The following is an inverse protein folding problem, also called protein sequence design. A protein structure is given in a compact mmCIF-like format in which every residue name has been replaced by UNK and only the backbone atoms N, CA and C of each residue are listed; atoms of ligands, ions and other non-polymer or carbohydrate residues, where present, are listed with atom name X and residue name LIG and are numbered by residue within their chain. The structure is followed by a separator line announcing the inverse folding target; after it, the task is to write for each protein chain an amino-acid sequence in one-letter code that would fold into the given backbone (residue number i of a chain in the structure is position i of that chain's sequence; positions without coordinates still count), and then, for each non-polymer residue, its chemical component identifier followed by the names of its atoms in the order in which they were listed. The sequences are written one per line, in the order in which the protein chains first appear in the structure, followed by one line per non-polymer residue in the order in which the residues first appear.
data_IF_015918359821
#
_entry.id   IF_015918359821
#
_cell.length_a   1.000
_cell.length_b   1.000
_cell.length_c   1.000
_cell.angle_alpha   90.00
_cell.angle_beta   90.00
_cell.angle_gamma   90.00
#
_symmetry.space_group_name_H-M   'P 1'
#
loop_
_entity.id
_entity.type
_entity.pdbx_description
1 polymer ?
#
# COMPACT_ATOMS: atom_id res chain seq x y z
N UNK A 1 -23.26 8.50 -7.56
CA UNK A 1 -24.15 8.61 -7.48
C UNK A 1 -24.73 7.54 -6.89
N UNK A 2 -26.25 8.25 -6.43
CA UNK A 2 -26.90 7.34 -4.98
C UNK A 2 -27.25 6.11 -5.66
N UNK A 3 -27.09 4.93 -4.38
CA UNK A 3 -27.69 3.64 -4.80
C UNK A 3 -28.77 3.49 -5.01
N UNK A 4 -29.42 4.13 -6.30
CA UNK A 4 -31.15 4.20 -7.02
C UNK A 4 -30.70 3.77 -8.29
N UNK A 5 -31.45 2.95 -8.63
CA UNK A 5 -31.36 2.68 -10.12
C UNK A 5 -32.05 3.19 -11.08
N UNK A 6 -33.32 3.87 -10.89
CA UNK A 6 -33.44 5.22 -11.96
C UNK A 6 -32.73 6.47 -11.92
N UNK A 7 -31.71 6.99 -11.05
CA UNK A 7 -30.84 7.88 -11.17
C UNK A 7 -29.73 7.17 -12.02
N UNK A 8 -29.15 6.12 -11.48
CA UNK A 8 -27.85 5.62 -12.27
C UNK A 8 -28.30 5.78 -13.65
N UNK A 9 -29.38 4.68 -14.25
CA UNK A 9 -29.84 4.70 -15.40
C UNK A 9 -29.88 5.95 -16.43
N UNK A 10 -30.19 7.10 -15.64
CA UNK A 10 -30.42 8.24 -16.31
C UNK A 10 -29.12 9.10 -16.88
N UNK A 11 -28.00 8.82 -15.45
CA UNK A 11 -26.73 9.23 -15.51
C UNK A 11 -25.79 8.09 -16.27
N UNK A 12 -26.18 7.33 -16.66
CA UNK A 12 -25.46 5.91 -17.19
C UNK A 12 -25.75 6.74 -18.73
N UNK A 13 -26.60 7.12 -19.35
CA UNK A 13 -27.53 7.48 -20.53
C UNK A 13 -26.47 8.60 -21.13
N UNK A 14 -26.82 9.80 -19.84
CA UNK A 14 -26.28 11.09 -20.09
C UNK A 14 -24.64 10.72 -20.68
N UNK A 15 -23.93 9.65 -19.94
CA UNK A 15 -22.51 9.39 -19.91
C UNK A 15 -22.44 8.97 -21.28
N UNK A 16 -23.50 7.96 -21.86
CA UNK A 16 -23.44 7.40 -23.22
C UNK A 16 -23.62 8.42 -24.39
N UNK A 17 -24.21 9.65 -24.02
CA UNK A 17 -24.42 10.39 -24.89
C UNK A 17 -23.18 11.30 -25.51
N UNK A 18 -22.30 11.46 -24.62
CA UNK A 18 -21.57 12.49 -24.66
C UNK A 18 -20.27 11.82 -24.54
N UNK A 19 -20.10 10.45 -24.96
CA UNK A 19 -18.84 9.54 -24.83
C UNK A 19 -18.57 8.86 -26.54
N UNK A 20 -17.37 9.04 -26.81
CA UNK A 20 -17.16 8.25 -28.15
C UNK A 20 -17.39 7.09 -27.98
N UNK A 21 -17.70 5.82 -28.56
CA UNK A 21 -18.00 4.83 -28.73
C UNK A 21 -16.88 3.60 -28.43
N UNK A 22 -16.87 2.36 -27.21
CA UNK A 22 -15.63 1.63 -27.02
C UNK A 22 -15.08 1.90 -25.75
N UNK A 23 -15.55 3.42 -25.28
CA UNK A 23 -15.19 3.73 -24.05
C UNK A 23 -15.95 2.78 -22.79
N UNK A 24 -14.90 2.81 -21.59
CA UNK A 24 -15.02 2.09 -20.42
C UNK A 24 -15.79 2.52 -19.10
N UNK A 25 -17.54 2.25 -19.02
CA UNK A 25 -18.16 3.21 -17.96
C UNK A 25 -18.20 1.96 -16.84
N UNK A 26 -17.36 2.30 -15.92
CA UNK A 26 -17.69 2.01 -14.62
C UNK A 26 -18.44 2.49 -13.43
N UNK A 27 -19.70 1.55 -12.98
CA UNK A 27 -20.21 1.89 -11.75
C UNK A 27 -19.77 1.77 -10.50
N UNK A 28 -19.60 2.28 -9.57
CA UNK A 28 -19.06 1.99 -8.41
C UNK A 28 -20.21 1.23 -7.14
N UNK A 29 -21.52 0.66 -8.09
CA UNK A 29 -22.75 0.38 -6.64
C UNK A 29 -22.32 -0.85 -6.42
N UNK A 30 -22.85 -0.56 -5.25
CA UNK A 30 -22.46 -1.65 -4.18
C UNK A 30 -23.19 -3.29 -4.26
N UNK A 31 -24.53 -3.02 -4.49
CA UNK A 31 -25.42 -4.11 -5.12
C UNK A 31 -25.80 -4.59 -6.46
N UNK A 32 -26.29 -3.83 -7.18
CA UNK A 32 -26.35 -3.72 -8.56
C UNK A 32 -26.03 -4.79 -9.39
N UNK A 33 -26.44 -5.41 -10.01
CA UNK A 33 -25.86 -6.45 -11.51
C UNK A 33 -25.34 -5.40 -12.69
N UNK A 34 -24.56 -5.91 -13.16
CA UNK A 34 -24.06 -5.41 -14.42
C UNK A 34 -25.16 -5.17 -15.24
N UNK A 35 -26.29 -6.38 -15.45
CA UNK A 35 -27.41 -6.32 -16.45
C UNK A 35 -28.38 -5.47 -16.21
N UNK A 36 -28.33 -5.39 -14.37
CA UNK A 36 -29.66 -3.97 -14.09
C UNK A 36 -29.21 -3.11 -14.84
N UNK A 37 -27.96 -2.60 -14.77
CA UNK A 37 -27.58 -1.56 -14.79
C UNK A 37 -27.51 -1.00 -16.41
N UNK A 38 -27.54 -1.86 -17.34
CA UNK A 38 -27.62 -2.11 -19.09
C UNK A 38 -28.49 -1.95 -19.28
N UNK A 39 -29.45 -2.09 -18.35
CA UNK A 39 -31.23 -2.11 -19.26
C UNK A 39 -31.45 -0.69 -19.70
N UNK A 40 -32.13 -0.84 -20.56
CA UNK A 40 -32.35 0.93 -21.93
C UNK A 40 -31.29 1.27 -22.21
N UNK A 41 -29.71 1.23 -22.15
CA UNK A 41 -28.79 1.72 -22.15
C UNK A 41 -28.66 1.23 -24.15
N UNK A 42 -27.85 2.45 -24.45
CA UNK A 42 -27.81 2.29 -25.80
C UNK A 42 -26.93 1.58 -26.14
N UNK A 43 -25.49 1.40 -25.80
CA UNK A 43 -24.62 0.67 -25.78
C UNK A 43 -24.17 -0.23 -24.37
N UNK A 44 -24.66 -1.22 -24.60
CA UNK A 44 -25.03 -1.94 -22.96
C UNK A 44 -23.41 -3.04 -22.42
N UNK A 45 -22.96 -3.05 -23.76
CA UNK A 45 -21.49 -3.86 -23.94
C UNK A 45 -20.20 -2.81 -23.28
N UNK A 46 -20.35 -1.12 -23.00
CA UNK A 46 -19.88 -0.65 -22.20
C UNK A 46 -19.37 -0.23 -20.89
N UNK A 47 -21.25 -1.08 -20.01
CA UNK A 47 -21.49 -0.85 -19.09
C UNK A 47 -20.37 -1.63 -17.91
N UNK A 48 -19.87 -1.46 -17.12
CA UNK A 48 -19.22 -2.60 -16.15
C UNK A 48 -19.49 -2.29 -14.93
N UNK A 49 -19.33 -3.00 -13.46
CA UNK A 49 -19.24 -2.40 -11.86
C UNK A 49 -17.74 -2.71 -12.14
N UNK A 50 -17.27 -1.56 -11.57
CA UNK A 50 -16.32 -1.10 -10.70
C UNK A 50 -16.14 -0.84 -9.14
N UNK A 51 -16.48 -1.86 -8.42
CA UNK A 51 -16.90 -1.93 -6.70
C UNK A 51 -15.92 -1.38 -6.70
N UNK A 52 -15.15 -0.45 -5.68
CA UNK A 52 -14.08 0.34 -4.95
C UNK A 52 -14.69 -0.02 -3.27
N UNK A 53 -13.51 -0.09 -2.56
CA UNK A 53 -13.79 -0.30 -0.81
C UNK A 53 -13.44 0.66 -0.28
N UNK A 54 -14.18 1.82 0.84
CA UNK A 54 -13.90 2.85 1.09
C UNK A 54 -12.90 2.18 3.01
N UNK A 55 -11.98 3.39 2.30
CA UNK A 55 -11.23 4.54 2.17
C UNK A 55 -10.93 4.42 0.73
N UNK A 56 -11.64 4.67 -0.81
CA UNK A 56 -10.90 4.12 -1.81
C UNK A 56 -9.64 4.54 -2.21
N UNK A 57 -9.16 5.78 -1.50
CA UNK A 57 -7.36 6.38 -2.14
C UNK A 57 -6.53 5.26 -1.27
N UNK A 58 -6.76 4.41 -0.40
CA UNK A 58 -6.52 3.40 0.31
C UNK A 58 -6.61 1.84 0.57
N UNK A 59 -7.46 1.73 0.17
CA UNK A 59 -7.57 0.14 0.15
C UNK A 59 -7.97 -0.08 -1.42
N UNK A 60 -6.96 -1.36 -1.80
CA UNK A 60 -6.68 -1.28 -3.47
C UNK A 60 -7.60 -2.35 -4.36
N UNK A 61 -8.49 -3.23 -3.44
CA UNK A 61 -9.54 -3.71 -4.01
C UNK A 61 -10.51 -3.13 -4.79
N UNK A 62 -10.70 -3.67 -5.56
CA UNK A 62 -11.77 -3.02 -6.52
C UNK A 62 -12.12 -4.66 -7.20
N UNK A 63 -13.78 -4.93 -7.26
CA UNK A 63 -14.48 -5.91 -7.61
C UNK A 63 -14.86 -5.09 -9.29
N UNK A 64 -14.29 -6.21 -10.16
CA UNK A 64 -14.76 -6.18 -11.56
C UNK A 64 -15.69 -7.03 -12.26
N UNK A 65 -17.03 -6.04 -12.23
CA UNK A 65 -17.97 -7.04 -13.01
C UNK A 65 -18.43 -6.84 -14.25
N UNK A 66 -18.30 -7.63 -15.20
CA UNK A 66 -19.18 -7.48 -16.46
C UNK A 66 -20.36 -8.77 -16.96
N UNK A 67 -21.36 -7.87 -17.70
CA UNK A 67 -21.98 -9.50 -18.28
C UNK A 67 -20.42 -10.27 -19.54
N UNK A 68 -21.53 -11.28 -20.05
CA UNK A 68 -20.80 -11.87 -21.73
C UNK A 68 -20.96 -11.29 -22.86
N UNK A 69 -20.17 -11.76 -23.29
CA UNK A 69 -20.09 -10.73 -24.77
C UNK A 69 -19.26 -9.68 -24.85
N UNK A 70 -19.75 -8.21 -25.82
CA UNK A 70 -19.14 -7.24 -25.43
C UNK A 70 -18.46 -6.57 -24.02
N UNK A 71 -19.10 -6.88 -23.05
CA UNK A 71 -19.15 -6.15 -21.48
C UNK A 71 -18.26 -7.12 -21.38
N UNK A 72 -17.68 -8.26 -21.40
CA UNK A 72 -16.33 -8.80 -20.86
C UNK A 72 -15.33 -8.17 -21.40
N UNK A 73 -14.78 -7.92 -22.69
CA UNK A 73 -13.93 -7.53 -23.02
C UNK A 73 -13.47 -6.22 -22.81
N UNK A 74 -14.73 -5.27 -22.26
CA UNK A 74 -15.08 -3.99 -20.87
C UNK A 74 -14.57 -4.05 -20.28
N UNK A 75 -14.65 -5.13 -19.35
CA UNK A 75 -14.25 -5.29 -17.94
C UNK A 75 -12.97 -5.50 -17.97
N UNK A 76 -12.03 -6.67 -19.36
CA UNK A 76 -10.76 -6.88 -19.23
C UNK A 76 -10.28 -5.39 -19.43
N UNK A 77 -10.37 -4.82 -20.16
CA UNK A 77 -10.07 -3.23 -20.41
C UNK A 77 -9.94 -2.05 -19.12
N UNK A 78 -11.35 -3.00 -18.15
CA UNK A 78 -10.94 -1.90 -17.18
C UNK A 78 -9.72 -2.70 -16.07
N UNK A 79 -10.28 -3.66 -16.06
CA UNK A 79 -9.17 -4.70 -14.96
C UNK A 79 -8.00 -4.04 -15.38
N UNK A 80 -6.98 -3.37 -16.79
CA UNK A 80 -5.53 -3.20 -17.05
C UNK A 80 -6.01 -1.95 -16.83
N UNK A 81 -6.90 -1.07 -16.69
CA UNK A 81 -6.69 0.41 -16.06
C UNK A 81 -6.74 0.75 -14.73
N UNK A 82 -6.91 -0.07 -14.17
CA UNK A 82 -7.45 -0.60 -12.98
C UNK A 82 -5.61 -1.08 -12.05
N UNK A 83 -5.45 -1.80 -12.88
CA UNK A 83 -3.68 -1.96 -11.97
C UNK A 83 -2.72 -1.24 -12.67
N UNK A 84 -2.96 -0.50 -13.76
CA UNK A 84 -2.28 0.54 -14.00
C UNK A 84 -1.91 1.48 -13.45
N UNK A 85 -3.31 2.18 -12.46
CA UNK A 85 -2.75 3.08 -11.34
C UNK A 85 -2.94 2.17 -10.05
N UNK A 86 -2.67 1.23 -10.10
CA UNK A 86 -2.03 0.58 -8.46
C UNK A 86 -3.70 0.08 -7.81
N UNK A 87 -4.22 0.06 -8.32
CA UNK A 87 -5.31 -0.76 -7.58
C UNK A 87 -5.04 -2.59 -8.00
N UNK A 88 -5.81 -3.25 -7.07
CA UNK A 88 -6.10 -4.90 -7.41
C UNK A 88 -7.27 -5.52 -8.37
N UNK A 89 -7.85 -5.50 -9.13
CA UNK A 89 -8.99 -5.47 -9.57
C UNK A 89 -9.32 -7.17 -9.23
N UNK A 90 -10.24 -7.31 -8.75
CA UNK A 90 -11.31 -8.83 -8.45
C UNK A 90 -11.73 -8.92 -9.79
N UNK A 91 -11.59 -10.01 -10.32
CA UNK A 91 -12.85 -10.07 -11.59
C UNK A 91 -13.54 -11.28 -11.20
N UNK A 92 -14.82 -10.61 -10.75
CA UNK A 92 -15.89 -11.42 -10.42
C UNK A 92 -16.69 -12.26 -11.54
N UNK A 93 -16.33 -13.39 -11.84
CA UNK A 93 -16.81 -14.59 -13.08
C UNK A 93 -18.29 -14.32 -13.09
N UNK A 94 -19.12 -14.00 -12.23
CA UNK A 94 -20.71 -14.02 -12.55
C UNK A 94 -20.72 -13.24 -11.83
N UNK A 95 -21.72 -12.28 -12.13
CA UNK A 95 -22.47 -11.42 -11.68
C UNK A 95 -23.74 -12.02 -10.82
N UNK A 96 -23.75 -11.00 -9.59
CA UNK A 96 -24.69 -11.65 -8.24
C UNK A 96 -25.01 -10.26 -7.40
N UNK A 97 -26.23 -10.58 -6.98
CA UNK A 97 -26.44 -9.24 -5.99
C UNK A 97 -25.21 -9.26 -4.92
N UNK A 98 -24.63 -8.11 -4.49
CA UNK A 98 -24.06 -7.35 -3.62
C UNK A 98 -21.91 -8.42 -4.04
N UNK A 99 -22.16 -8.92 -5.37
CA UNK A 99 -20.26 -8.95 -5.66
C UNK A 99 -20.35 -10.48 -4.40
N UNK A 100 -19.04 -10.04 -4.30
CA UNK A 100 -18.11 -11.01 -3.62
C UNK A 100 -17.64 -10.78 -2.28
N UNK A 101 -17.28 -9.44 -1.97
CA UNK A 101 -17.09 -9.30 -0.67
C UNK A 101 -18.29 -8.50 0.51
N UNK A 102 -19.04 -7.46 -0.33
CA UNK A 102 -20.06 -7.44 0.60
C UNK A 102 -21.34 -8.50 1.34
N UNK A 103 -21.07 -9.46 0.06
CA UNK A 103 -21.59 -11.19 1.25
C UNK A 103 -20.91 -11.82 1.75
N UNK A 104 -19.73 -11.02 2.18
CA UNK A 104 -18.90 -11.47 3.54
C UNK A 104 -18.88 -10.67 4.61
N UNK A 105 -19.39 -9.19 4.29
CA UNK A 105 -19.52 -8.19 4.98
C UNK A 105 -20.86 -8.28 5.51
N UNK A 106 -22.08 -8.33 4.86
CA UNK A 106 -23.58 -8.92 5.31
C UNK A 106 -23.56 -10.10 6.35
N UNK A 107 -22.90 -11.18 5.45
CA UNK A 107 -22.72 -12.59 6.34
C UNK A 107 -22.15 -12.83 8.17
N UNK A 108 -21.18 -11.47 8.06
CA UNK A 108 -21.09 -11.22 9.61
C UNK A 108 -21.77 -10.53 10.51
N UNK A 109 -22.16 -8.91 9.88
CA UNK A 109 -23.59 -8.31 9.98
C UNK A 109 -24.79 -8.55 10.40
N UNK A 110 -25.07 -9.95 9.78
CA UNK A 110 -26.30 -10.43 10.39
C UNK A 110 -25.75 -11.32 11.15
N UNK A 111 -25.08 -11.54 11.40
CA UNK A 111 -24.75 -12.71 12.47
C UNK A 111 -24.73 -12.06 14.37
N UNK A 112 -23.92 -11.21 13.60
CA UNK A 112 -23.63 -9.57 14.93
C UNK A 112 -25.03 -9.28 15.49
N UNK A 113 -26.29 -8.58 14.15
CA UNK A 113 -27.33 -8.58 14.83
C UNK A 113 -27.89 -9.51 15.42
N UNK A 114 -28.31 -10.68 15.35
CA UNK A 114 -28.55 -12.23 16.10
C UNK A 114 -27.87 -12.46 17.78
N UNK A 115 -26.35 -12.28 17.67
CA UNK A 115 -25.72 -11.81 18.60
C UNK A 115 -26.50 -10.76 19.97
N UNK A 116 -26.11 -9.68 19.41
CA UNK A 116 -26.73 -8.40 20.01
C UNK A 116 -28.13 -8.79 20.54
N UNK A 117 -29.52 -9.21 19.58
CA UNK A 117 -30.54 -9.34 19.82
C UNK A 117 -30.66 -10.58 20.93
N UNK A 118 -30.24 -11.24 20.85
CA UNK A 118 -30.09 -12.87 21.86
C UNK A 118 -29.36 -12.81 23.00
N UNK A 119 -28.66 -11.43 22.96
CA UNK A 119 -28.07 -10.73 24.16
C UNK A 119 -26.92 -11.72 24.75
N UNK A 120 -26.19 -12.37 23.59
CA UNK A 120 -24.70 -12.97 23.44
C UNK A 120 -23.63 -12.13 23.54
N UNK A 121 -23.71 -10.88 22.84
CA UNK A 121 -22.58 -10.01 22.84
C UNK A 121 -23.25 -8.60 22.52
N UNK A 122 -21.99 -7.61 23.33
CA UNK A 122 -22.53 -6.51 22.67
C UNK A 122 -22.18 -5.90 21.36
N UNK A 123 -22.36 -5.04 21.26
CA UNK A 123 -21.34 -4.33 19.63
C UNK A 123 -19.75 -4.51 19.97
N UNK A 124 -19.13 -4.08 21.34
CA UNK A 124 -17.74 -3.93 21.31
C UNK A 124 -17.28 -5.68 21.57
N UNK A 125 -17.94 -6.26 22.08
CA UNK A 125 -16.92 -7.75 22.53
C UNK A 125 -17.28 -8.45 20.66
N UNK A 126 -17.94 -8.04 19.90
CA UNK A 126 -18.57 -8.41 18.80
C UNK A 126 -17.13 -8.16 17.50
N UNK A 127 -16.99 -6.84 18.07
CA UNK A 127 -15.79 -5.86 17.14
C UNK A 127 -14.43 -6.69 17.63
N UNK A 128 -14.31 -7.08 19.03
CA UNK A 128 -12.96 -7.23 19.63
C UNK A 128 -12.43 -8.57 19.04
N UNK A 129 -13.47 -9.62 19.23
CA UNK A 129 -13.62 -10.69 18.29
C UNK A 129 -13.07 -10.94 17.02
N UNK A 130 -13.24 -9.54 16.55
CA UNK A 130 -12.28 -9.61 15.13
C UNK A 130 -11.02 -8.87 15.01
N UNK A 131 -11.43 -7.51 15.97
CA UNK A 131 -9.81 -6.71 15.76
C UNK A 131 -8.88 -7.42 16.88
N UNK A 132 -9.21 -8.07 17.79
CA UNK A 132 -7.46 -9.19 18.70
C UNK A 132 -7.47 -10.70 18.30
N UNK A 133 -9.47 -11.09 17.58
CA UNK A 133 -8.85 -12.68 16.73
C UNK A 133 -8.71 -12.72 15.30
N UNK A 134 -9.64 -13.09 14.65
CA UNK A 134 -9.29 -13.29 13.44
C UNK A 134 -9.29 -12.52 12.41
N UNK A 135 -9.76 -11.48 12.68
CA UNK A 135 -9.15 -10.21 11.57
C UNK A 135 -8.33 -9.75 11.09
N UNK A 136 -6.93 -10.14 12.22
CA UNK A 136 -5.32 -9.67 11.91
C UNK A 136 -5.01 -11.20 10.82
N UNK A 137 -5.75 -12.09 11.32
CA UNK A 137 -5.05 -13.32 9.93
C UNK A 137 -5.71 -13.48 8.78
N UNK A 138 -7.12 -12.54 8.41
CA UNK A 138 -7.75 -12.24 7.42
C UNK A 138 -6.83 -11.03 6.80
N UNK A 139 -6.75 -10.00 7.63
CA UNK A 139 -5.84 -8.89 6.73
C UNK A 139 -4.55 -9.11 6.11
N UNK A 140 -4.05 -10.62 6.59
CA UNK A 140 -2.43 -10.26 5.62
C UNK A 140 -2.43 -12.00 5.13
N UNK A 141 -3.63 -12.93 4.51
CA UNK A 141 -3.98 -14.31 3.90
C UNK A 141 -5.03 -14.42 3.47
N UNK A 142 -6.26 -14.10 4.09
CA UNK A 142 -7.23 -14.18 3.77
C UNK A 142 -8.36 -15.41 4.66
N UNK A 143 -9.40 -16.17 4.22
CA UNK A 143 -10.01 -17.09 4.99
C UNK A 143 -9.29 -18.45 4.57
N UNK A 144 -9.23 -19.07 3.40
CA UNK A 144 -8.49 -20.38 2.74
C UNK A 144 -7.40 -20.68 3.06
N UNK A 145 -6.64 -19.32 2.99
CA UNK A 145 -5.02 -19.96 3.30
C UNK A 145 -4.90 -20.23 4.80
N UNK A 146 -5.95 -19.07 5.79
CA UNK A 146 -5.99 -19.16 7.44
C UNK A 146 -6.28 -20.54 7.44
N UNK A 147 -7.34 -21.60 7.13
CA UNK A 147 -7.45 -22.35 6.96
C UNK A 147 -6.83 -23.91 6.75
N UNK A 148 -5.95 -23.23 5.45
CA UNK A 148 -4.61 -23.83 5.07
C UNK A 148 -3.90 -24.16 5.77
N UNK A 149 -3.20 -23.28 6.67
CA UNK A 149 -2.53 -23.34 8.01
C UNK A 149 -3.12 -24.29 8.52
N UNK A 150 -4.32 -24.13 8.99
CA UNK A 150 -4.62 -25.21 10.31
C UNK A 150 -5.14 -26.29 9.75
N UNK A 151 -4.91 -26.82 8.11
CA UNK A 151 -4.69 -28.22 7.91
C UNK A 151 -3.53 -28.64 8.09
N UNK A 152 -2.61 -27.90 8.68
CA UNK A 152 -1.00 -28.40 8.43
C UNK A 152 -0.52 -29.23 7.36
N UNK A 153 0.56 -30.10 7.25
CA UNK A 153 1.55 -30.42 5.90
C UNK A 153 0.14 -30.98 4.97
N UNK A 154 -0.50 -31.80 5.44
CA UNK A 154 -1.64 -32.17 4.68
C UNK A 154 -2.68 -31.38 3.91
N UNK A 155 -2.64 -30.39 4.75
CA UNK A 155 -3.12 -29.38 4.01
C UNK A 155 -4.78 -29.31 3.31
N UNK A 156 -5.76 -28.44 2.98
CA UNK A 156 -6.99 -28.00 2.87
C UNK A 156 -7.95 -29.17 2.86
N UNK A 157 -7.64 -30.36 2.29
CA UNK A 157 -8.61 -31.65 2.09
C UNK A 157 -8.41 -31.92 3.42
N UNK A 158 -7.30 -32.32 4.25
CA UNK A 158 -7.26 -32.76 5.71
C UNK A 158 -8.42 -32.07 6.36
N UNK A 159 -8.07 -30.70 6.60
CA UNK A 159 -8.85 -29.70 7.13
C UNK A 159 -10.35 -29.72 6.98
N UNK A 160 -10.67 -29.81 5.70
CA UNK A 160 -11.93 -30.12 5.11
C UNK A 160 -12.83 -31.89 5.22
N UNK A 161 -12.00 -32.59 5.52
CA UNK A 161 -11.96 -33.66 5.90
C UNK A 161 -12.18 -34.22 7.74
N UNK A 162 -11.46 -33.24 8.51
CA UNK A 162 -11.38 -32.88 10.04
C UNK A 162 -13.32 -32.16 10.19
N UNK A 163 -12.92 -31.19 9.69
CA UNK A 163 -13.95 -30.12 10.53
C UNK A 163 -15.20 -30.18 9.38
N UNK A 164 -14.84 -30.56 8.58
CA UNK A 164 -16.74 -30.40 7.53
C UNK A 164 -17.61 -31.11 8.10
N UNK A 165 -17.54 -32.10 9.16
CA UNK A 165 -19.15 -32.59 9.51
C UNK A 165 -19.67 -31.55 10.55
N UNK A 166 -18.61 -30.66 10.61
CA UNK A 166 -19.60 -29.34 11.59
C UNK A 166 -19.77 -28.23 11.00
N UNK A 167 -20.19 -28.31 9.58
CA UNK A 167 -20.52 -27.13 8.92
C UNK A 167 -22.33 -27.59 8.84
N UNK A 168 -22.57 -28.75 9.09
CA UNK A 168 -24.15 -29.42 8.98
C UNK A 168 -24.31 -28.80 10.67
N UNK A 169 -23.69 -28.07 11.66
CA UNK A 169 -24.34 -27.83 12.80
C UNK A 169 -24.95 -26.24 12.51
N UNK A 170 -26.24 -26.13 13.45
CA UNK A 170 -26.70 -24.83 13.34
C UNK A 170 -26.45 -23.40 14.14
N UNK A 171 -24.81 -23.37 13.33
CA UNK A 171 -24.27 -22.46 14.51
C UNK A 171 -25.01 -21.34 14.10
N UNK A 172 -24.88 -20.77 13.03
CA UNK A 172 -25.08 -19.37 12.17
C UNK A 172 -26.13 -18.97 12.15
N UNK A 173 -27.23 -17.88 11.35
CA UNK A 173 -28.30 -17.74 11.73
C UNK A 173 -28.24 -16.67 10.04
N UNK A 174 -27.16 -17.30 8.99
CA UNK A 174 -27.39 -15.99 7.56
C UNK A 174 -28.22 -15.73 7.05
N UNK A 175 -29.51 -16.09 6.98
CA UNK A 175 -30.21 -16.35 5.78
C UNK A 175 -31.41 -15.40 6.54
N UNK A 176 -31.38 -15.04 7.52
CA UNK A 176 -32.98 -13.97 7.86
C UNK A 176 -31.80 -13.33 8.83
N UNK A 177 -32.56 -11.63 9.16
CA UNK A 177 -32.16 -10.81 9.90
C UNK A 177 -33.17 -11.11 10.92
N UNK A 178 -32.99 -10.01 12.54
CA UNK A 178 -34.10 -10.00 13.59
C UNK A 178 -34.93 -8.98 13.03
N UNK A 179 -36.02 -8.66 13.02
CA UNK A 179 -36.68 -7.74 13.12
C UNK A 179 -35.93 -6.10 13.75
N UNK A 180 -35.60 -5.02 13.17
CA UNK A 180 -35.39 -4.36 13.13
C UNK A 180 -35.90 -2.81 14.35
N UNK A 181 -36.36 -3.45 14.96
CA UNK A 181 -37.41 -2.62 16.03
C UNK A 181 -36.53 -1.84 16.79
N UNK A 182 -37.47 -0.71 17.18
CA UNK A 182 -36.53 0.70 17.45
C UNK A 182 -36.11 0.25 18.95
N UNK A 183 -36.66 -0.56 19.89
CA UNK A 183 -35.56 -0.94 20.62
C UNK A 183 -33.84 -1.48 20.64
N UNK A 184 -34.11 -2.59 19.49
CA UNK A 184 -32.65 -3.13 18.90
C UNK A 184 -32.13 -2.45 18.45
N UNK A 185 -32.46 -0.90 17.60
CA UNK A 185 -31.92 0.11 16.81
C UNK A 185 -31.32 1.05 17.87
N UNK A 186 -31.76 1.04 18.98
CA UNK A 186 -31.61 2.04 20.06
C UNK A 186 -30.19 1.32 21.05
N UNK A 187 -30.72 0.28 21.33
CA UNK A 187 -29.62 -1.03 21.55
C UNK A 187 -28.43 -0.35 21.38
N UNK A 188 -28.09 -0.88 19.37
CA UNK A 188 -27.10 -0.89 19.22
C UNK A 188 -26.58 0.26 18.81
N UNK A 189 -27.06 1.55 18.64
CA UNK A 189 -26.60 3.06 18.62
C UNK A 189 -26.12 3.04 20.15
N UNK A 190 -27.02 2.74 21.34
CA UNK A 190 -26.66 3.35 22.56
C UNK A 190 -24.72 2.39 22.66
N UNK A 191 -24.93 1.35 22.48
CA UNK A 191 -23.75 0.30 23.10
C UNK A 191 -22.40 1.17 21.64
N UNK A 192 -23.05 1.35 20.55
CA UNK A 192 -21.56 1.72 19.43
C UNK A 192 -21.48 3.41 20.52
N UNK A 193 -22.25 4.09 20.49
CA UNK A 193 -21.98 5.51 21.34
C UNK A 193 -21.32 5.25 22.42
N UNK A 194 -21.42 4.36 23.57
CA UNK A 194 -20.72 3.74 24.70
C UNK A 194 -19.32 3.41 24.34
N UNK A 195 -19.24 3.01 22.84
CA UNK A 195 -17.47 2.35 22.73
C UNK A 195 -17.04 3.42 22.05
N UNK A 196 -17.15 4.50 21.10
CA UNK A 196 -16.69 5.27 20.29
C UNK A 196 -17.21 7.12 20.45
N UNK A 197 -18.12 6.80 20.93
CA UNK A 197 -18.97 8.28 20.96
C UNK A 197 -18.22 9.18 21.78
N UNK A 198 -17.02 9.30 22.28
CA UNK A 198 -15.78 10.44 22.78
C UNK A 198 -15.00 10.99 21.68
N UNK A 199 -15.15 10.26 20.56
CA UNK A 199 -14.38 10.60 18.82
C UNK A 199 -15.80 10.95 18.08
N UNK A 200 -14.90 12.61 17.74
CA UNK A 200 -15.61 12.45 16.42
C UNK A 200 -15.71 12.06 15.22
N UNK A 201 -16.19 11.56 14.05
CA UNK A 201 -15.69 10.55 12.99
C UNK A 201 -14.85 10.89 12.62
N UNK A 202 -14.50 12.23 12.23
CA UNK A 202 -13.24 12.76 11.30
C UNK A 202 -11.94 11.48 12.28
N UNK A 203 -11.95 11.61 13.72
CA UNK A 203 -10.71 11.57 14.46
C UNK A 203 -11.01 10.07 14.12
N UNK A 204 -12.31 9.01 13.89
CA UNK A 204 -12.19 7.95 14.30
C UNK A 204 -11.62 7.40 12.51
N UNK A 205 -12.23 8.57 11.57
CA UNK A 205 -11.14 8.05 10.30
C UNK A 205 -9.84 8.61 10.07
N UNK A 206 -9.62 9.30 10.70
CA UNK A 206 -7.82 9.08 11.34
C UNK A 206 -7.17 8.00 11.73
N UNK A 207 -8.04 7.48 12.47
CA UNK A 207 -6.97 6.65 13.32
C UNK A 207 -7.16 5.15 12.40
N UNK A 208 -8.62 4.86 12.22
CA UNK A 208 -8.69 3.51 11.22
C UNK A 208 -7.89 4.11 10.27
N UNK A 209 -7.72 4.89 9.22
CA UNK A 209 -6.94 4.99 7.96
C UNK A 209 -5.14 5.17 8.36
N UNK A 210 -4.87 5.51 9.44
CA UNK A 210 -3.04 5.46 10.17
C UNK A 210 -3.17 4.00 10.61
N UNK A 211 -3.91 3.10 11.06
CA UNK A 211 -3.68 1.89 11.15
C UNK A 211 -3.58 0.90 9.93
N UNK A 212 -4.49 1.13 9.06
CA UNK A 212 -4.13 0.45 7.86
C UNK A 212 -3.25 0.85 6.82
N UNK A 213 -2.70 2.33 7.00
CA UNK A 213 -1.27 2.43 6.01
C UNK A 213 -0.12 1.76 7.14
N UNK A 214 -0.15 1.41 8.24
CA UNK A 214 0.80 0.82 9.09
C UNK A 214 0.99 -0.48 9.16
N UNK A 215 -0.37 -1.23 8.46
CA UNK A 215 -0.47 -2.77 8.45
C UNK A 215 -0.26 -2.64 7.04
N UNK A 216 -0.25 -1.87 6.12
CA UNK A 216 0.23 -2.22 4.44
C UNK A 216 1.28 -1.96 4.67
N UNK A 217 1.76 -1.06 5.31
CA UNK A 217 3.11 -0.99 5.37
C UNK A 217 4.03 -2.03 5.73
N UNK A 218 3.83 -2.79 6.96
CA UNK A 218 4.38 -3.77 7.49
C UNK A 218 4.02 -5.27 6.68
N UNK A 219 3.07 -5.24 6.18
CA UNK A 219 3.10 -6.38 4.76
C UNK A 219 4.27 -5.86 3.77
N UNK A 220 4.35 -4.70 3.29
CA UNK A 220 5.09 -4.52 2.35
C UNK A 220 6.36 -5.02 2.72
N UNK A 221 7.27 -4.56 3.42
CA UNK A 221 8.56 -5.20 4.03
C UNK A 221 8.30 -6.74 4.18
N UNK A 222 7.53 -7.37 3.98
CA UNK A 222 7.39 -8.83 3.91
C UNK A 222 6.61 -9.17 2.25
N UNK A 223 6.74 -8.56 1.61
CA UNK A 223 6.44 -8.77 0.05
C UNK A 223 5.06 -9.54 0.18
N UNK A 224 3.89 -9.67 1.14
CA UNK A 224 2.63 -10.35 1.32
C UNK A 224 1.43 -9.59 1.39
N UNK A 225 0.36 -10.10 0.68
CA UNK A 225 -0.61 -9.77 0.60
C UNK A 225 -0.99 -8.35 -0.26
N UNK A 226 -1.63 -7.35 0.42
CA UNK A 226 -1.59 -6.20 -0.37
C UNK A 226 -0.28 -5.14 -0.10
N UNK A 227 0.87 -5.61 1.04
CA UNK A 227 2.22 -5.16 0.35
C UNK A 227 3.00 -5.57 -0.73
N UNK A 228 2.48 -6.63 -1.00
CA UNK A 228 3.36 -7.47 -2.25
C UNK A 228 2.26 -6.50 -3.60
N UNK A 229 1.37 -6.17 -3.71
CA UNK A 229 0.92 -5.02 -4.59
C UNK A 229 1.90 -3.91 -4.51
N UNK A 230 1.68 -3.40 -3.62
CA UNK A 230 2.79 -1.97 -3.19
C UNK A 230 4.14 -2.13 -3.75
N UNK A 231 4.54 -3.37 -3.76
CA UNK A 231 5.69 -3.33 -4.72
C UNK A 231 6.07 -3.52 -6.00
N UNK A 232 4.92 -4.26 -6.33
CA UNK A 232 4.84 -3.89 -7.81
C UNK A 232 4.38 -2.69 -8.34
N UNK A 233 3.63 -2.05 -7.52
CA UNK A 233 3.24 -0.86 -8.24
C UNK A 233 4.52 0.34 -7.91
N UNK A 234 5.46 0.22 -7.00
CA UNK A 234 6.42 1.08 -7.17
C UNK A 234 7.72 0.59 -7.67
N UNK A 235 7.60 -0.58 -8.66
CA UNK A 235 8.74 -1.21 -9.30
C UNK A 235 8.32 -0.55 -10.83
N UNK A 236 6.50 -0.26 -11.13
CA UNK A 236 6.37 -0.01 -12.19
C UNK A 236 6.40 1.70 -12.13
N UNK A 237 6.05 2.81 -11.09
CA UNK A 237 6.67 3.72 -11.21
C UNK A 237 8.12 4.03 -11.11
N UNK A 238 8.38 2.93 -10.72
CA UNK A 238 10.51 3.24 -10.50
C UNK A 238 10.74 3.12 -12.38
N UNK A 239 9.80 2.34 -13.06
CA UNK A 239 10.42 2.32 -14.76
C UNK A 239 10.14 3.33 -15.39
N UNK A 240 8.69 4.15 -14.66
CA UNK A 240 8.95 5.25 -15.33
C UNK A 240 9.68 7.09 -14.88
N UNK A 241 10.34 6.26 -14.08
CA UNK A 241 11.49 7.24 -13.96
C UNK A 241 12.39 8.08 -14.90
N UNK A 242 12.51 8.89 -14.95
CA UNK A 242 13.75 9.42 -16.10
C UNK A 242 14.49 9.42 -15.58
N UNK A 243 16.29 8.64 -16.73
CA UNK A 243 17.32 9.14 -16.33
C UNK A 243 17.86 10.26 -15.45
N UNK A 244 18.71 10.16 -14.09
CA UNK A 244 19.00 11.44 -13.93
C UNK A 244 19.98 12.11 -14.38
N UNK A 245 20.05 13.57 -14.37
CA UNK A 245 21.36 13.94 -15.09
C UNK A 245 22.65 13.84 -14.17
N UNK A 246 23.69 12.62 -14.38
CA UNK A 246 25.12 12.60 -14.19
C UNK A 246 25.75 13.69 -13.67
N UNK A 247 25.47 15.11 -14.23
CA UNK A 247 26.22 15.97 -14.18
C UNK A 247 26.00 16.93 -13.14
N UNK A 248 24.77 16.79 -12.11
CA UNK A 248 24.09 17.15 -11.05
C UNK A 248 23.98 16.63 -9.72
N UNK A 249 24.37 16.75 -8.42
CA UNK A 249 23.54 15.95 -7.29
C UNK A 249 22.72 15.04 -7.75
N UNK A 250 22.46 14.34 -7.37
CA UNK A 250 21.88 13.02 -8.08
C UNK A 250 20.14 12.86 -6.92
N UNK A 251 19.05 13.22 -7.57
CA UNK A 251 18.04 12.62 -7.04
C UNK A 251 17.67 11.40 -6.59
N UNK A 252 17.88 10.96 -4.84
CA UNK A 252 17.69 9.84 -4.62
C UNK A 252 16.48 9.38 -3.38
N UNK A 253 16.36 10.78 -3.16
CA UNK A 253 14.55 10.10 -1.80
C UNK A 253 13.73 11.81 -2.69
N UNK A 254 12.36 11.03 -2.75
CA UNK A 254 11.42 12.31 -2.93
C UNK A 254 10.14 11.70 -1.82
N UNK A 255 9.89 12.22 -0.53
CA UNK A 255 8.72 11.55 0.00
C UNK A 255 8.30 12.63 0.67
N UNK A 256 6.84 12.39 1.20
CA UNK A 256 6.04 12.88 2.36
C UNK A 256 6.10 11.80 3.63
N UNK A 257 6.64 12.92 4.58
CA UNK A 257 7.49 12.74 6.26
C UNK A 257 6.29 11.47 6.41
N UNK A 258 5.68 9.97 7.04
CA UNK A 258 5.06 9.58 7.20
C UNK A 258 4.45 9.75 8.77
N UNK A 259 3.39 9.47 9.40
CA UNK A 259 3.26 10.33 10.97
C UNK A 259 4.27 8.95 11.61
N UNK A 260 3.93 7.71 11.08
CA UNK A 260 4.77 6.54 11.35
C UNK A 260 6.47 6.83 11.68
N UNK A 261 7.04 7.79 11.40
CA UNK A 261 7.88 8.15 11.59
C UNK A 261 7.96 9.23 12.28
N UNK A 262 7.27 10.37 12.81
CA UNK A 262 7.25 11.24 14.17
C UNK A 262 7.01 10.55 15.24
N UNK A 263 7.50 11.52 16.16
CA UNK A 263 7.49 11.18 17.46
C UNK A 263 5.74 12.12 18.17
N UNK A 264 5.88 11.43 19.33
CA UNK A 264 4.69 12.31 20.26
C UNK A 264 4.17 13.84 19.60
N UNK A 265 5.45 14.34 19.87
CA UNK A 265 5.11 16.03 19.57
C UNK A 265 4.93 16.28 17.54
N UNK A 266 4.76 14.94 17.09
CA UNK A 266 4.72 15.20 15.49
C UNK A 266 6.10 15.51 14.99
N UNK A 267 7.03 15.88 15.48
CA UNK A 267 8.60 15.90 14.89
C UNK A 267 9.14 14.52 14.38
N UNK A 268 9.90 14.51 13.46
CA UNK A 268 10.38 13.58 12.38
C UNK A 268 11.67 12.94 13.98
N UNK A 269 11.28 11.94 14.02
CA UNK A 269 12.25 11.22 15.37
C UNK A 269 13.89 11.06 14.18
N UNK A 270 14.88 11.27 15.28
CA UNK A 270 16.40 11.32 14.64
C UNK A 270 16.41 10.12 13.88
N UNK A 271 16.20 8.96 14.17
CA UNK A 271 16.59 7.50 13.90
C UNK A 271 15.96 7.72 12.19
N UNK A 272 15.11 8.36 12.53
CA UNK A 272 14.18 8.07 10.82
C UNK A 272 14.70 9.31 9.34
N UNK A 273 15.62 10.13 9.78
CA UNK A 273 16.86 10.97 9.28
C UNK A 273 17.75 10.05 8.73
N UNK A 274 18.37 9.09 9.63
CA UNK A 274 19.15 8.07 8.90
C UNK A 274 18.40 6.96 8.21
N UNK A 275 17.24 6.54 8.43
CA UNK A 275 16.76 5.66 7.90
C UNK A 275 16.23 6.22 6.30
N UNK A 276 15.92 7.72 6.04
CA UNK A 276 15.64 8.29 4.86
C UNK A 276 16.91 8.14 4.19
N UNK A 277 18.16 8.53 4.74
CA UNK A 277 19.29 8.35 4.04
C UNK A 277 19.74 7.44 3.69
N UNK A 278 19.35 5.96 4.54
CA UNK A 278 20.03 4.86 4.16
C UNK A 278 19.29 4.31 3.18
N UNK A 279 17.48 4.92 2.51
CA UNK A 279 17.04 4.54 1.11
C UNK A 279 17.65 5.52 0.47
N UNK A 280 17.90 6.28 0.70
CA UNK A 280 18.75 7.26 -0.66
C UNK A 280 20.37 6.72 -0.88
N UNK A 281 20.61 6.11 -0.01
CA UNK A 281 21.95 5.33 -0.45
C UNK A 281 21.96 4.18 -1.59
N UNK A 282 20.56 3.47 -0.70
CA UNK A 282 20.01 2.54 -1.59
C UNK A 282 19.83 2.79 -3.22
N UNK A 283 18.88 3.99 -3.03
CA UNK A 283 18.83 4.56 -4.67
C UNK A 283 19.98 4.88 -5.29
N UNK A 284 21.10 5.49 -4.72
CA UNK A 284 22.10 5.81 -5.31
C UNK A 284 22.58 4.27 -6.33
N UNK A 285 23.31 3.08 -5.17
CA UNK A 285 23.24 2.31 -5.22
C UNK A 285 22.79 1.77 -6.69
N UNK A 286 21.27 1.43 -6.44
CA UNK A 286 20.37 0.88 -7.81
C UNK A 286 21.08 1.80 -9.06
N UNK A 287 20.96 3.19 -8.80
CA UNK A 287 21.58 4.03 -9.78
C UNK A 287 22.67 3.67 -10.37
N UNK A 288 23.62 2.92 -9.66
CA UNK A 288 25.07 2.70 -10.16
C UNK A 288 25.07 1.51 -11.13
N UNK A 289 24.02 0.53 -10.71
CA UNK A 289 23.99 -0.94 -11.29
C UNK A 289 23.58 -1.63 -9.67
N UNK A 290 23.90 -1.47 -8.46
CA UNK A 290 23.67 -2.48 -7.80
C UNK A 290 22.12 -2.82 -7.63
N UNK A 291 21.54 -3.27 -8.28
CA UNK A 291 20.02 -3.41 -8.07
C UNK A 291 19.49 -4.90 -7.41
N UNK A 292 18.67 -5.09 -7.26
CA UNK A 292 18.31 -6.27 -6.66
C UNK A 292 18.72 -7.82 -7.36
N UNK A 293 18.94 -7.81 -8.62
CA UNK A 293 19.18 -8.26 -9.69
C UNK A 293 21.19 -8.86 -10.01
N UNK A 294 21.41 -7.52 -9.08
CA UNK A 294 22.97 -7.59 -9.54
C UNK A 294 23.02 -8.17 -7.63
N UNK A 295 22.34 -7.73 -6.74
CA UNK A 295 23.04 -8.46 -5.50
C UNK A 295 22.46 -9.93 -5.33
N UNK A 296 21.39 -10.68 -6.03
CA UNK A 296 21.12 -11.82 -6.23
C UNK A 296 22.68 -12.31 -6.98
N UNK A 297 23.22 -12.11 -7.50
CA UNK A 297 25.05 -12.44 -8.21
C UNK A 297 25.61 -12.39 -6.88
N UNK A 298 25.44 -12.19 -5.65
CA UNK A 298 25.85 -12.41 -4.50
C UNK A 298 27.40 -11.48 -4.33
N UNK A 299 26.90 -10.20 -4.82
CA UNK A 299 27.93 -8.67 -4.63
C UNK A 299 27.37 -7.84 -4.16
N UNK A 300 27.17 -6.86 -3.10
CA UNK A 300 27.06 -5.71 -3.12
C UNK A 300 27.65 -4.39 -2.60
N UNK A 301 27.07 -3.30 -2.13
CA UNK A 301 27.57 -2.40 -0.98
C UNK A 301 27.33 -2.81 0.19
N UNK A 302 28.59 -2.18 1.53
CA UNK A 302 27.88 -2.16 2.33
C UNK A 302 28.87 -0.75 3.41
N UNK A 303 27.70 0.19 3.92
CA UNK A 303 28.37 1.50 4.61
C UNK A 303 29.03 0.89 6.02
N UNK A 304 30.48 1.23 5.53
CA UNK A 304 31.54 1.10 7.17
C UNK A 304 31.39 2.23 7.89
N UNK A 305 31.23 3.66 7.13
CA UNK A 305 31.00 4.77 8.13
C UNK A 305 29.89 5.47 7.52
N UNK A 306 29.80 6.71 9.09
CA UNK A 306 28.22 7.50 8.29
C UNK A 306 28.32 8.52 9.47
N UNK A 307 28.16 9.45 9.37
CA UNK A 307 28.36 10.82 9.89
C UNK A 307 27.08 11.70 9.85
N UNK A 308 25.95 11.88 10.25
CA UNK A 308 24.76 11.86 10.19
C UNK A 308 24.82 13.92 11.59
N UNK A 309 23.77 14.42 10.37
CA UNK A 309 24.16 16.42 10.95
C UNK A 309 22.52 16.46 10.89
N UNK A 310 22.31 16.55 12.17
CA UNK A 310 20.87 17.22 12.16
C UNK A 310 20.63 18.56 11.79
N UNK A 311 20.43 19.49 11.60
CA UNK A 311 20.31 20.70 11.20
C UNK A 311 19.04 21.57 11.50
N UNK A 312 18.16 20.75 10.91
CA UNK A 312 16.53 21.62 11.27
C UNK A 312 15.37 20.43 11.51
N UNK A 313 14.40 20.44 11.14
CA UNK A 313 13.22 19.72 11.81
C UNK A 313 12.10 19.99 10.55
N UNK A 314 11.49 18.46 10.61
CA UNK A 314 10.22 17.98 9.50
C UNK A 314 9.54 17.62 10.34
N UNK A 315 8.20 17.79 9.73
CA UNK A 315 7.13 17.12 10.99
C UNK A 315 6.37 16.40 9.88
N UNK A 316 5.10 15.72 10.76
CA UNK A 316 4.48 14.72 9.72
C UNK A 316 3.62 15.32 8.39
N UNK A 317 3.62 14.96 7.31
CA UNK A 317 3.07 15.63 6.14
C UNK A 317 3.96 16.14 5.32
N UNK A 318 5.01 16.95 6.00
CA UNK A 318 6.05 17.73 5.51
C UNK A 318 6.87 16.62 3.99
N UNK A 319 6.83 17.22 2.56
CA UNK A 319 7.86 16.38 1.60
C UNK A 319 8.87 17.02 1.83
N UNK A 320 10.27 15.86 1.84
CA UNK A 320 11.57 15.93 1.89
C UNK A 320 11.99 15.66 1.06
N UNK A 321 13.21 16.26 0.46
CA UNK A 321 14.05 15.14 -1.03
C UNK A 321 15.44 15.29 -0.87
N UNK A 322 15.92 13.97 -1.10
CA UNK A 322 17.31 13.86 -0.66
C UNK A 322 18.15 13.96 -2.06
N UNK A 323 19.18 14.46 -1.86
CA UNK A 323 20.40 14.61 -3.44
C UNK A 323 21.65 14.22 -3.12
N UNK A 324 21.96 13.02 -3.66
CA UNK A 324 23.24 12.52 -3.39
C UNK A 324 24.59 12.82 -4.16
N UNK A 325 25.65 13.43 -3.71
CA UNK A 325 26.83 13.74 -4.50
C UNK A 325 28.06 12.79 -3.88
N UNK A 326 28.42 11.93 -4.91
CA UNK A 326 29.37 11.21 -4.72
C UNK A 326 30.83 12.12 -5.02
N UNK A 327 31.45 11.97 -3.98
CA UNK A 327 32.89 12.97 -3.38
C UNK A 327 33.78 11.86 -4.25
N UNK A 328 34.54 10.78 -4.31
CA UNK A 328 35.24 10.16 -4.68
C UNK A 328 35.16 8.77 -4.73
N UNK A 329 35.44 7.98 -5.62
CA UNK A 329 35.19 6.26 -6.03
C UNK A 329 36.63 5.79 -7.04
N UNK A 330 36.94 4.64 -5.70
CA UNK A 330 38.43 4.25 -6.31
C UNK A 330 38.23 2.94 -5.57
N UNK A 331 38.72 1.59 -6.28
CA UNK A 331 39.20 0.86 -5.80
C UNK A 331 38.27 -0.33 -5.50
N UNK A 332 37.98 -0.72 -3.83
CA UNK A 332 36.85 -1.25 -3.45
C UNK A 332 35.81 0.13 -3.12
N UNK A 333 35.78 0.64 -2.99
CA UNK A 333 35.11 1.99 -2.09
C UNK A 333 34.52 3.59 -2.69
N UNK A 334 33.49 3.95 -2.13
CA UNK A 334 33.30 4.85 -2.64
C UNK A 334 32.67 5.70 -1.53
N UNK A 335 32.64 6.82 -2.04
CA UNK A 335 32.20 8.50 -0.27
C UNK A 335 31.47 9.12 -1.46
N UNK A 336 30.33 8.82 -0.13
CA UNK A 336 29.17 9.83 -1.03
C UNK A 336 28.29 10.97 0.04
N UNK A 337 28.18 12.02 -0.23
CA UNK A 337 27.61 13.22 0.53
C UNK A 337 26.35 13.28 0.04
N UNK A 338 25.08 13.42 0.75
CA UNK A 338 23.89 13.62 0.58
C UNK A 338 23.04 14.46 1.60
N UNK A 339 22.63 15.45 1.08
CA UNK A 339 21.64 16.28 1.53
C UNK A 339 20.59 16.55 1.30
N UNK A 340 19.80 16.46 2.88
CA UNK A 340 18.63 16.61 2.90
C UNK A 340 17.64 17.59 2.84
N UNK A 341 16.41 18.40 2.07
CA UNK A 341 15.67 19.48 1.68
C UNK A 341 14.59 19.25 1.94
N UNK A 342 13.67 20.51 3.10
CA UNK A 342 12.56 20.43 3.34
C UNK A 342 11.29 21.23 1.45
N UNK A 343 10.81 21.22 1.09
CA UNK A 343 9.88 21.34 0.00
C UNK A 343 10.35 23.14 -0.03
N UNK A 344 10.23 23.70 0.76
CA UNK A 344 10.43 25.48 0.89
C UNK A 344 11.95 25.66 0.67
N UNK A 345 12.34 24.67 0.33
CA UNK A 345 13.99 24.68 0.58
C UNK A 345 15.04 24.41 1.23
N UNK A 346 14.54 24.70 3.19
CA UNK A 346 15.09 24.28 4.09
C UNK A 346 16.06 23.33 4.43
N UNK A 347 17.46 23.25 4.67
CA UNK A 347 18.34 22.06 4.66
C UNK A 347 18.12 21.73 5.94
N UNK A 348 17.54 20.58 5.57
CA UNK A 348 16.94 19.44 7.29
C UNK A 348 18.27 19.11 7.85
N UNK A 349 19.00 17.47 6.93
CA UNK A 349 20.15 17.03 7.58
C UNK A 349 21.36 16.69 6.37
N UNK A 350 22.35 16.46 6.83
CA UNK A 350 22.84 16.00 5.67
C UNK A 350 23.36 14.60 6.12
N UNK A 351 24.12 13.96 5.61
CA UNK A 351 25.00 12.27 6.01
C UNK A 351 26.12 12.32 4.88
N UNK A 352 27.61 12.04 5.48
CA UNK A 352 28.34 12.00 4.62
C UNK A 352 28.62 10.15 4.99
N UNK A 353 28.64 9.65 3.83
CA UNK A 353 29.12 7.89 4.17
C UNK A 353 30.32 7.05 3.09
N UNK A 354 30.94 6.62 4.00
CA UNK A 354 31.77 5.22 2.87
C UNK A 354 31.27 4.49 2.85
N UNK A 355 31.20 3.85 1.70
CA UNK A 355 30.75 2.58 1.44
C UNK A 355 31.58 1.26 0.56
N UNK A 356 31.54 0.04 0.92
CA UNK A 356 32.71 -0.60 0.55
C UNK A 356 32.26 -1.96 0.27
N UNK A 357 32.40 -2.26 -1.49
CA UNK A 357 32.46 -3.34 -2.11
C UNK A 357 32.57 -4.53 -1.55
N UNK A 358 31.88 -5.54 -1.04
CA UNK A 358 31.50 -6.85 -0.84
C UNK A 358 31.17 -8.07 -1.60
N UNK A 359 31.80 -9.46 -1.29
CA UNK A 359 31.03 -10.64 -1.83
C UNK A 359 30.23 -11.23 -0.66
N UNK A 360 29.05 -11.19 -0.85
CA UNK A 360 28.26 -11.87 -0.03
C UNK A 360 28.26 -13.47 0.58
N UNK A 361 29.33 -14.38 -0.66
CA UNK A 361 29.84 -15.23 -0.13
C UNK A 361 30.57 -15.48 0.54
N UNK A 362 31.88 -15.00 0.42
CA UNK A 362 33.46 -14.64 1.31
C UNK A 362 32.84 -13.40 2.42
N UNK A 363 32.15 -12.58 2.37
CA UNK A 363 31.96 -11.82 3.49
C UNK A 363 33.04 -10.74 3.44
N UNK A 364 33.71 -10.77 2.56
CA UNK A 364 34.91 -9.67 2.33
C UNK A 364 34.80 -8.62 1.17
N UNK A 365 35.86 -7.96 1.90
CA UNK A 365 36.00 -6.37 0.20
C UNK A 365 36.15 -6.97 -0.83
N UNK A 366 35.85 -6.96 -1.82
CA UNK A 366 36.25 -7.44 -3.13
C UNK A 366 36.31 -6.13 -4.23
N UNK A 367 37.19 -6.35 -5.45
CA UNK A 367 36.80 -4.91 -6.83
C UNK A 367 35.43 -4.84 -7.12
N UNK A 368 34.61 -4.60 -7.14
CA UNK A 368 33.20 -4.82 -8.23
C UNK A 368 33.55 -4.29 -9.50
N UNK A 369 32.56 -5.50 -9.91
CA UNK A 369 32.84 -5.62 -11.96
C UNK A 369 32.89 -4.44 -12.10
N UNK A 370 33.49 -4.78 -13.50
CA UNK A 370 34.22 -3.31 -14.54
C UNK A 370 33.18 -2.30 -14.90
N UNK A 371 31.43 -2.61 -15.64
CA UNK A 371 30.33 -1.62 -15.27
C UNK A 371 29.77 -0.70 -14.20
N UNK A 372 30.15 -1.33 -12.99
CA UNK A 372 29.96 -0.64 -12.28
C UNK A 372 31.59 0.28 -11.44
N UNK A 373 32.00 -0.30 -11.76
CA UNK A 373 33.38 0.58 -11.32
C UNK A 373 32.89 2.12 -12.57
N UNK A 374 33.03 1.54 -13.58
CA UNK A 374 33.13 2.24 -14.94
C UNK A 374 32.27 3.54 -14.76
N UNK A 375 31.03 3.09 -14.10
CA UNK A 375 29.82 3.82 -14.10
C UNK A 375 29.93 5.25 -12.90
N UNK A 376 30.71 4.28 -11.73
CA UNK A 376 31.53 5.51 -10.62
C UNK A 376 32.20 6.24 -11.40
N UNK A 377 33.06 5.66 -12.07
CA UNK A 377 33.89 6.22 -12.09
C UNK A 377 34.09 7.12 -13.54
N UNK A 378 32.78 7.14 -14.51
CA UNK A 378 31.92 8.74 -14.95
C UNK A 378 31.29 9.44 -13.76
N UNK A 379 30.78 8.84 -12.96
CA UNK A 379 30.00 9.82 -12.36
C UNK A 379 31.00 11.13 -11.27
N UNK A 380 31.78 10.01 -10.59
CA UNK A 380 32.99 10.86 -10.03
C UNK A 380 33.63 12.17 -10.81
N UNK A 381 33.85 11.96 -12.22
CA UNK A 381 34.40 12.53 -12.93
C UNK A 381 33.73 13.73 -13.10
N UNK A 382 32.33 13.44 -13.21
CA UNK A 382 31.05 14.56 -13.28
C UNK A 382 30.86 15.50 -12.09
N UNK A 383 31.11 14.82 -10.55
CA UNK A 383 30.96 15.10 -9.69
C UNK A 383 32.31 16.28 -9.08
N UNK A 384 33.10 15.54 -9.63
CA UNK A 384 34.84 16.61 -9.45
C UNK A 384 34.51 18.00 -9.78
N UNK A 385 33.76 18.27 -11.00
CA UNK A 385 33.23 19.68 -11.21
C UNK A 385 32.05 20.76 -10.29
N UNK A 386 31.38 19.64 -9.27
CA UNK A 386 30.56 20.68 -8.48
C UNK A 386 31.08 20.75 -7.44
N UNK A 387 30.63 22.11 -6.68
CA UNK A 387 31.54 22.82 -5.63
C UNK A 387 30.95 21.65 -4.23
N UNK A 388 32.25 21.80 -3.24
CA UNK A 388 32.31 20.30 -2.02
C UNK A 388 30.75 20.80 -1.72
N UNK A 389 30.23 20.18 -0.64
CA UNK A 389 29.29 20.83 -0.13
C UNK A 389 29.75 20.72 1.15
N UNK A 390 28.65 22.11 2.00
CA UNK A 390 29.35 22.19 3.34
C UNK A 390 29.17 21.47 4.15
N UNK A 391 29.80 20.85 5.27
CA UNK A 391 29.60 19.49 5.95
C UNK A 391 30.20 18.57 5.97
N UNK A 392 31.28 17.87 4.59
CA UNK A 392 31.88 17.13 4.42
C UNK A 392 33.38 17.24 5.33
N UNK A 393 33.47 16.43 6.11
CA UNK A 393 34.46 16.44 6.95
C UNK A 393 34.31 16.69 8.21
N UNK A 394 32.77 16.18 8.68
CA UNK A 394 32.91 17.52 10.10
C UNK A 394 32.75 16.08 10.99
N UNK A 395 32.94 16.58 12.18
CA UNK A 395 32.98 15.40 13.45
C UNK A 395 32.28 15.82 14.40
N UNK A 396 31.99 14.84 15.10
CA UNK A 396 31.18 15.28 16.61
C UNK A 396 32.45 16.11 17.50
N UNK A 397 31.81 16.81 18.38
CA UNK A 397 32.58 18.20 19.10
C UNK A 397 33.19 19.14 18.27
N UNK A 398 33.33 19.11 16.72
CA UNK A 398 33.45 20.55 16.06
C UNK A 398 32.75 21.63 16.04
N UNK A 399 32.86 22.76 16.52
CA UNK A 399 32.45 23.97 16.53
C UNK A 399 31.78 24.13 15.15
N UNK A 400 30.47 24.93 15.74
CA UNK A 400 29.45 25.13 14.73
C UNK A 400 30.27 26.41 13.95
#
# INVERSE_FOLDING_TARGET
VPERLDIKHKVLAEVQAHTPKGVVIGSSTSGFKPSELQQGAARPGEIVVCHPFNPVYLLPLIEVVGTDGPAAATADKAYEILTGIGMKPLKVRKEIDAHIADRFLEAVWREGLWLIKDGIATTEEIDDAIRFGFGIRWAQMGLFETYRVAGGEAGMAHFIAQFGPCLAWPWTKLMDVPELTDDLVKTIADQSDAQSGMHTIRQLERIRDDNLVSMMRSLKGRNWGAGALLNQHDARLKALEPTPDFASPLPTLDRVVPISWTDYNGHMNEARYLEAFSKASDRFMEIIGCDATYIATGNSYFTAETHLRHIDEALAGDRIRVETQLLSAGGKKYHIFSSMYHSDGRLLATVEQVLIHVSLQTRAATMPPSDIADKLARIAKLHAALPIPEGVGRHVGQPR
#
